data_IF_816622675526
#
_entry.id   IF_816622675526
#
_cell.length_a   1.000
_cell.length_b   1.000
_cell.length_c   1.000
_cell.angle_alpha   90.00
_cell.angle_beta   90.00
_cell.angle_gamma   90.00
#
_symmetry.space_group_name_H-M   'P 1'
#
loop_
_entity.id
_entity.type
_entity.pdbx_description
1 polymer ?
#
# COMPACT_ATOMS: atom_id res chain seq x y z
N UNK A 1 17.35 -2.04 3.96
CA UNK A 1 16.59 -2.43 2.40
C UNK A 1 15.44 -1.22 2.74
N UNK A 2 15.53 -0.40 1.61
CA UNK A 2 14.33 0.92 2.12
C UNK A 2 12.66 0.03 1.82
N UNK A 3 11.96 0.19 2.56
CA UNK A 3 10.15 -0.60 2.50
C UNK A 3 9.85 -0.54 1.61
N UNK A 4 8.71 -1.85 1.50
CA UNK A 4 8.26 -2.16 0.02
C UNK A 4 6.72 -1.31 0.41
N UNK A 5 6.26 -0.91 -0.17
CA UNK A 5 4.83 -0.30 -0.15
C UNK A 5 3.90 -0.56 0.03
N UNK A 6 2.62 -0.19 1.26
CA UNK A 6 1.33 -0.77 1.75
C UNK A 6 0.20 -0.76 1.06
N UNK A 7 -0.93 -1.61 1.01
CA UNK A 7 -1.71 -1.70 -0.09
C UNK A 7 -3.11 -0.45 -0.69
N UNK A 8 -2.42 0.49 0.67
CA UNK A 8 -2.89 1.75 0.28
C UNK A 8 -2.26 2.53 -0.69
N UNK A 9 -1.20 2.69 -0.41
CA UNK A 9 -0.02 3.36 -1.34
C UNK A 9 0.30 2.88 -2.42
N UNK A 10 0.18 1.54 -2.54
CA UNK A 10 0.05 1.08 -4.25
C UNK A 10 -0.90 0.90 -4.80
N UNK A 11 -2.38 1.02 -4.17
CA UNK A 11 -3.63 1.49 -4.81
C UNK A 11 -3.96 2.69 -4.93
N UNK A 12 -3.22 3.99 -4.61
CA UNK A 12 -2.50 5.39 -5.31
C UNK A 12 -1.74 5.64 -6.29
N UNK A 13 -0.67 4.29 -6.61
CA UNK A 13 -0.51 4.58 -7.82
C UNK A 13 -0.81 3.93 -8.83
N UNK A 14 -2.09 3.06 -8.57
CA UNK A 14 -3.20 2.89 -9.66
C UNK A 14 -2.70 1.07 -10.16
N UNK A 15 -2.25 0.57 -8.79
CA UNK A 15 -2.17 -0.35 -8.79
C UNK A 15 -3.86 -1.22 -8.36
N UNK A 16 -3.70 -2.23 -9.21
CA UNK A 16 -5.49 -3.06 -9.01
C UNK A 16 -4.78 -4.04 -8.56
N UNK A 17 -5.87 -4.32 -7.79
CA UNK A 17 -5.97 -5.58 -6.50
C UNK A 17 -6.95 -6.61 -7.30
N UNK A 18 -6.29 -7.94 -7.02
CA UNK A 18 -7.17 -9.16 -7.91
C UNK A 18 -6.93 -10.46 -6.90
N UNK A 19 -7.90 -11.65 -6.94
CA UNK A 19 -7.53 -12.78 -6.19
C UNK A 19 -7.05 -13.61 -7.21
N UNK A 20 -5.92 -14.35 -6.51
CA UNK A 20 -5.35 -15.09 -7.47
C UNK A 20 -4.77 -16.67 -6.72
N UNK A 21 -4.20 -17.27 -7.16
CA UNK A 21 -3.50 -18.67 -6.84
C UNK A 21 -2.24 -18.20 -6.14
N UNK A 22 -1.77 -17.81 -6.28
CA UNK A 22 -0.25 -17.02 -5.50
C UNK A 22 -0.04 -15.36 -5.72
N UNK A 23 0.56 -15.14 -4.79
CA UNK A 23 1.08 -13.27 -5.24
C UNK A 23 2.30 -13.67 -6.62
N UNK A 24 1.19 -12.42 -7.23
CA UNK A 24 2.25 -12.26 -8.46
C UNK A 24 1.68 -10.78 -8.98
N UNK A 25 2.82 -10.20 -9.05
CA UNK A 25 3.13 -9.33 -9.78
C UNK A 25 2.73 -8.61 -11.23
N UNK A 26 1.74 -7.78 -11.98
CA UNK A 26 2.03 -7.93 -13.48
C UNK A 26 2.12 -6.65 -13.38
N UNK A 27 3.44 -5.76 -14.11
CA UNK A 27 3.91 -4.54 -14.19
C UNK A 27 2.97 -3.56 -15.24
N UNK A 28 2.73 -4.71 -16.55
CA UNK A 28 2.26 -3.96 -17.63
C UNK A 28 0.70 -3.87 -17.65
N UNK A 29 0.13 -4.57 -16.62
CA UNK A 29 -1.40 -4.01 -15.90
C UNK A 29 -1.68 -3.17 -14.66
N UNK A 30 -0.46 -3.18 -14.00
CA UNK A 30 -0.55 -2.69 -12.90
C UNK A 30 -1.23 -3.58 -11.70
N UNK A 31 -1.09 -5.19 -11.94
CA UNK A 31 -2.08 -5.95 -11.37
C UNK A 31 -1.63 -6.23 -10.50
N UNK A 32 -1.82 -6.17 -8.60
CA UNK A 32 -1.37 -7.35 -7.57
C UNK A 32 -2.24 -8.70 -7.82
N UNK A 33 -2.26 -9.83 -7.71
CA UNK A 33 -2.84 -10.93 -7.75
C UNK A 33 -2.19 -11.53 -6.06
N UNK A 34 -3.12 -11.71 -5.59
CA UNK A 34 -3.20 -12.28 -3.79
C UNK A 34 -3.96 -13.24 -3.56
N UNK A 35 -3.84 -14.20 -2.88
CA UNK A 35 -4.45 -15.62 -2.50
C UNK A 35 -5.49 -15.17 -1.47
N UNK A 36 -6.93 -15.71 -1.80
CA UNK A 36 -8.16 -15.54 -0.95
C UNK A 36 -7.76 -15.75 0.66
N UNK A 37 -7.93 -14.53 1.16
CA UNK A 37 -7.66 -15.04 2.86
C UNK A 37 -9.30 -15.48 3.65
N UNK A 38 -9.26 -16.33 3.71
CA UNK A 38 -10.58 -17.13 4.11
C UNK A 38 -10.15 -17.19 5.58
N UNK A 39 -11.16 -17.78 6.65
CA UNK A 39 -11.14 -18.30 8.15
C UNK A 39 -9.52 -19.47 8.28
N UNK A 40 -8.31 -18.73 7.93
CA UNK A 40 -7.16 -20.08 7.73
C UNK A 40 -5.93 -19.61 8.84
N UNK A 41 -6.57 -18.41 9.91
CA UNK A 41 -5.84 -18.08 10.90
C UNK A 41 -5.21 -19.35 11.40
N UNK A 42 -5.71 -20.02 11.89
CA UNK A 42 -5.01 -21.45 12.61
C UNK A 42 -4.38 -22.90 11.92
N UNK A 43 -4.56 -22.72 10.20
CA UNK A 43 -4.31 -23.51 9.83
C UNK A 43 -3.07 -23.46 9.01
N UNK A 44 -2.95 -21.64 8.94
CA UNK A 44 -1.65 -21.14 8.63
C UNK A 44 -0.77 -20.88 9.61
N UNK A 45 -0.84 -20.87 10.37
CA UNK A 45 0.30 -21.08 11.58
C UNK A 45 0.53 -22.24 11.60
N UNK A 46 -0.44 -23.30 11.63
CA UNK A 46 0.43 -24.93 11.85
C UNK A 46 1.35 -24.78 10.66
N UNK A 47 0.92 -24.28 9.41
CA UNK A 47 1.50 -24.64 8.23
C UNK A 47 2.60 -24.17 8.63
N UNK A 48 2.71 -22.64 8.75
CA UNK A 48 4.37 -22.49 9.00
C UNK A 48 4.60 -22.82 10.11
N UNK A 49 5.01 -23.26 11.47
CA UNK A 49 5.38 -24.01 11.90
C UNK A 49 5.55 -25.69 11.69
N UNK A 50 4.48 -26.27 10.66
CA UNK A 50 5.57 -27.34 9.81
C UNK A 50 6.29 -26.99 8.91
N UNK A 51 6.02 -26.35 8.18
CA UNK A 51 7.30 -25.94 7.24
C UNK A 51 8.57 -25.40 8.33
N UNK A 52 8.61 -24.66 9.49
CA UNK A 52 9.86 -24.06 9.35
C UNK A 52 10.53 -25.27 10.54
N UNK A 53 9.54 -26.51 11.28
CA UNK A 53 10.30 -27.72 12.14
C UNK A 53 10.32 -28.79 11.54
N UNK A 54 9.72 -28.99 9.82
CA UNK A 54 10.19 -30.21 9.29
C UNK A 54 10.77 -30.53 7.77
N UNK A 55 10.36 -29.20 7.20
CA UNK A 55 11.16 -28.72 5.44
C UNK A 55 12.29 -27.97 6.02
N UNK A 56 12.58 -27.32 7.30
CA UNK A 56 13.67 -26.40 7.53
C UNK A 56 13.46 -24.91 6.51
N UNK A 57 14.34 -23.89 6.93
CA UNK A 57 13.61 -22.40 6.60
C UNK A 57 14.43 -22.44 4.95
N UNK A 58 15.51 -23.42 4.65
CA UNK A 58 16.07 -23.17 3.26
C UNK A 58 14.99 -23.32 2.06
N UNK A 59 14.32 -24.48 2.56
CA UNK A 59 13.57 -25.55 1.35
C UNK A 59 12.18 -25.38 1.35
N UNK A 60 11.35 -24.32 -0.03
CA UNK A 60 10.16 -24.74 0.14
C UNK A 60 9.53 -24.13 1.32
N UNK A 61 9.49 -22.98 1.37
CA UNK A 61 8.52 -22.19 2.92
C UNK A 61 7.48 -21.10 2.14
N UNK A 62 7.16 -21.72 1.24
CA UNK A 62 5.85 -20.42 0.47
C UNK A 62 4.82 -20.15 1.59
N UNK A 63 4.60 -20.79 2.42
CA UNK A 63 3.35 -20.43 3.47
C UNK A 63 3.95 -19.39 4.44
N UNK A 64 5.57 -19.22 4.35
CA UNK A 64 6.14 -18.65 6.09
C UNK A 64 6.53 -17.53 4.81
N UNK A 65 6.83 -17.51 3.40
CA UNK A 65 6.93 -16.74 2.38
C UNK A 65 5.78 -15.45 2.61
N UNK A 66 4.43 -16.23 2.65
CA UNK A 66 3.17 -15.54 2.44
C UNK A 66 2.92 -14.86 3.63
N UNK A 67 3.61 -15.29 4.73
CA UNK A 67 3.36 -14.98 5.83
C UNK A 67 4.57 -13.59 6.10
N UNK A 68 5.65 -13.76 5.78
CA UNK A 68 6.14 -12.55 5.80
C UNK A 68 6.07 -11.17 4.95
N UNK A 69 5.37 -11.94 3.80
CA UNK A 69 4.71 -10.73 2.79
C UNK A 69 3.70 -9.77 3.10
N UNK A 70 2.99 -10.62 3.84
CA UNK A 70 1.55 -9.52 4.15
C UNK A 70 1.74 -8.52 5.20
N UNK A 71 2.40 -8.50 6.16
CA UNK A 71 2.67 -7.18 7.00
C UNK A 71 3.49 -6.23 6.29
N UNK A 72 4.01 -6.20 5.04
CA UNK A 72 4.41 -5.24 3.99
C UNK A 72 3.37 -4.46 3.56
N UNK A 73 1.60 -5.15 3.45
CA UNK A 73 0.55 -5.04 2.28
C UNK A 73 0.12 -4.22 3.79
N UNK A 74 -0.26 -4.90 4.50
CA UNK A 74 -0.90 -4.61 6.09
C UNK A 74 -0.39 -3.98 6.91
N UNK A 75 -0.32 -2.40 6.98
CA UNK A 75 0.55 -1.90 7.73
C UNK A 75 -0.55 -0.72 8.96
N UNK A 76 -1.93 -0.80 8.02
CA UNK A 76 -2.66 -0.22 8.62
C UNK A 76 -4.15 -0.34 8.58
N UNK A 77 -5.24 0.03 9.47
CA UNK A 77 -7.00 -0.45 9.26
C UNK A 77 -7.42 0.09 7.93
N UNK A 78 -6.40 1.05 7.31
CA UNK A 78 -7.17 1.52 5.97
C UNK A 78 -6.57 0.03 4.57
N UNK A 79 -5.48 -0.30 5.15
CA UNK A 79 -5.14 -1.64 3.86
C UNK A 79 -6.21 -2.33 4.19
N UNK A 80 -6.03 -3.09 5.42
CA UNK A 80 -7.37 -3.84 5.82
C UNK A 80 -8.72 -3.96 4.96
N UNK A 81 -9.17 -2.87 5.11
CA UNK A 81 -10.17 -2.18 4.55
C UNK A 81 -10.19 -2.30 2.94
N UNK A 82 -9.27 -1.85 2.47
CA UNK A 82 -9.02 -2.05 1.38
C UNK A 82 -8.79 -3.35 0.54
N UNK A 83 -8.15 -4.13 1.10
CA UNK A 83 -8.38 -5.87 0.84
C UNK A 83 -9.78 -6.41 0.88
N UNK A 84 -10.47 -6.02 1.97
CA UNK A 84 -11.97 -6.67 2.23
C UNK A 84 -12.76 -5.78 0.81
N UNK A 85 -12.39 -4.60 0.28
CA UNK A 85 -13.32 -4.48 -1.14
C UNK A 85 -13.25 -4.95 -1.35
N UNK A 86 -11.90 -5.15 -2.37
CA UNK A 86 -10.98 -6.03 -3.02
C UNK A 86 -11.38 -7.32 -3.01
N UNK A 87 -12.07 -7.98 -2.54
CA UNK A 87 -12.08 -9.43 -1.95
C UNK A 87 -11.53 -10.32 -1.77
N UNK A 88 -9.77 -9.84 -1.40
CA UNK A 88 -8.92 -10.56 -0.74
C UNK A 88 -9.08 -11.36 0.50
N UNK A 89 -9.42 -10.20 1.31
CA UNK A 89 -9.68 -10.75 3.02
C UNK A 89 -11.48 -10.88 3.10
N UNK A 90 -11.84 -12.44 3.07
CA UNK A 90 -13.51 -12.35 3.20
C UNK A 90 -14.21 -11.47 4.69
N UNK A 91 -14.73 -11.12 4.82
CA UNK A 91 -15.14 -10.08 6.30
C UNK A 91 -15.67 -11.36 7.09
N UNK A 92 -15.31 -11.55 8.17
CA UNK A 92 -15.21 -12.74 8.75
C UNK A 92 -14.06 -13.67 10.16
N UNK A 93 -12.87 -12.54 9.86
CA UNK A 93 -11.71 -12.65 10.22
C UNK A 93 -11.38 -12.14 11.51
N UNK A 94 -12.22 -11.48 11.82
CA UNK A 94 -12.68 -10.68 13.14
C UNK A 94 -12.80 -8.90 12.66
N UNK A 95 -12.14 -8.23 13.89
CA UNK A 95 -12.92 -6.85 13.53
C UNK A 95 -11.33 -6.25 13.01
N UNK A 96 -11.20 -5.25 11.95
CA UNK A 96 -10.61 -4.60 11.33
C UNK A 96 -9.04 -4.81 12.23
N UNK A 97 -9.13 -4.16 13.06
CA UNK A 97 -7.96 -4.50 14.54
C UNK A 97 -7.38 -5.27 14.10
N UNK A 98 -8.33 -6.61 14.82
CA UNK A 98 -8.11 -8.14 15.26
C UNK A 98 -7.32 -8.37 13.78
N UNK A 99 -7.21 -8.59 12.62
CA UNK A 99 -6.95 -9.18 11.58
C UNK A 99 -5.52 -7.89 11.64
N UNK A 100 -5.42 -6.86 11.58
CA UNK A 100 -4.42 -5.94 11.53
C UNK A 100 -3.34 -6.94 12.81
N UNK A 101 -3.61 -6.97 13.77
CA UNK A 101 -2.75 -7.42 14.49
C UNK A 101 -2.46 -8.56 14.39
N UNK A 102 -3.70 -9.88 13.86
CA UNK A 102 -3.06 -11.17 13.19
C UNK A 102 -1.90 -11.55 12.27
N UNK A 103 -2.11 -10.32 11.30
CA UNK A 103 -0.54 -10.47 10.36
C UNK A 103 0.47 -10.02 11.14
N UNK A 104 0.41 -8.88 12.13
CA UNK A 104 1.66 -8.56 12.72
C UNK A 104 2.04 -9.68 13.12
N UNK A 105 1.36 -9.93 14.32
CA UNK A 105 1.73 -11.37 15.30
C UNK A 105 2.28 -12.79 13.84
N UNK A 106 1.51 -12.76 13.13
CA UNK A 106 1.83 -14.05 12.14
C UNK A 106 3.34 -14.21 12.03
N UNK A 107 3.90 -13.24 12.21
CA UNK A 107 5.81 -13.24 11.54
C UNK A 107 6.40 -12.96 12.56
N UNK A 108 5.96 -13.14 13.73
CA UNK A 108 6.93 -12.84 14.87
C UNK A 108 7.32 -14.10 14.98
N UNK A 109 8.42 -14.28 14.55
CA UNK A 109 9.41 -15.35 15.16
C UNK A 109 9.60 -16.67 13.79
N UNK A 110 8.99 -15.95 12.39
CA UNK A 110 8.63 -16.45 10.80
C UNK A 110 10.69 -16.34 10.15
N UNK A 111 11.19 -16.98 10.37
CA UNK A 111 12.46 -17.53 9.57
C UNK A 111 12.34 -17.86 8.50
N UNK A 112 12.78 -17.04 7.42
CA UNK A 112 13.08 -17.66 5.93
C UNK A 112 14.44 -17.36 5.33
N UNK A 113 14.78 -18.37 4.96
CA UNK A 113 16.07 -18.20 4.43
C UNK A 113 15.84 -17.68 3.06
N UNK A 114 15.13 -17.65 1.70
CA UNK A 114 14.75 -17.42 0.64
C UNK A 114 13.91 -16.48 0.42
N UNK A 115 13.49 -15.67 0.28
CA UNK A 115 12.65 -14.35 0.37
C UNK A 115 11.67 -14.39 -1.62
N UNK A 116 10.94 -15.20 -1.82
CA UNK A 116 10.68 -15.80 -3.47
C UNK A 116 10.04 -14.48 -3.81
N UNK A 117 9.07 -13.45 -3.05
CA UNK A 117 8.57 -12.20 -3.56
C UNK A 117 9.34 -11.19 -3.48
N UNK A 118 10.35 -11.51 -3.18
CA UNK A 118 11.35 -10.10 -3.40
C UNK A 118 11.49 -9.48 -4.67
N UNK A 119 11.35 -10.26 -5.84
CA UNK A 119 11.16 -9.48 -7.21
C UNK A 119 10.07 -9.08 -7.41
N UNK A 120 8.86 -9.36 -7.00
CA UNK A 120 7.90 -9.00 -7.27
C UNK A 120 7.73 -7.37 -6.16
N UNK A 121 7.99 -7.26 -5.09
CA UNK A 121 8.09 -6.66 -4.28
C UNK A 121 8.92 -5.09 -4.92
N UNK A 122 10.05 -5.65 -5.51
CA UNK A 122 10.79 -4.28 -6.55
C UNK A 122 10.38 -3.80 -7.63
N UNK A 123 9.72 -4.74 -8.17
CA UNK A 123 8.61 -4.75 -9.69
C UNK A 123 7.67 -3.30 -9.12
N UNK A 124 6.90 -3.60 -8.19
CA UNK A 124 5.93 -3.17 -7.10
C UNK A 124 6.79 -1.83 -7.19
N UNK A 125 7.31 -1.74 -6.39
CA UNK A 125 8.40 -0.43 -6.11
C UNK A 125 8.55 0.29 -7.16
N UNK A 126 8.89 -0.19 -8.46
CA UNK A 126 9.58 0.70 -8.86
C UNK A 126 8.73 1.17 -10.03
N UNK A 127 7.28 0.31 -10.14
CA UNK A 127 6.14 0.60 -10.79
C UNK A 127 5.56 2.08 -10.02
N UNK A 128 5.52 2.31 -8.99
CA UNK A 128 4.91 3.23 -8.08
C UNK A 128 5.85 4.38 -8.27
N UNK A 129 7.21 4.31 -8.39
CA UNK A 129 9.05 5.38 -8.18
C UNK A 129 7.99 6.04 -10.17
N UNK A 130 7.94 5.22 -10.91
CA UNK A 130 7.27 5.29 -12.08
C UNK A 130 6.13 5.98 -12.39
N UNK A 131 5.11 6.00 -11.66
CA UNK A 131 3.51 6.72 -11.89
C UNK A 131 3.85 7.84 -10.50
N UNK A 132 4.82 8.57 -9.17
CA UNK A 132 4.58 9.18 -9.24
C UNK A 132 5.75 10.10 -9.42
N UNK A 133 6.89 9.82 -10.72
CA UNK A 133 7.86 10.44 -11.41
C UNK A 133 6.59 11.22 -12.12
N UNK A 134 6.02 10.20 -12.85
CA UNK A 134 4.88 10.83 -13.99
C UNK A 134 4.14 11.82 -13.61
N UNK A 135 3.03 11.49 -12.47
CA UNK A 135 2.27 12.73 -11.73
C UNK A 135 3.17 13.93 -11.46
N UNK A 136 4.41 13.76 -11.06
CA UNK A 136 5.26 15.26 -10.70
C UNK A 136 5.44 15.57 -11.59
N UNK A 137 6.00 14.83 -13.25
CA UNK A 137 6.38 15.48 -14.29
C UNK A 137 5.27 16.19 -14.96
N UNK A 138 3.93 15.64 -14.69
CA UNK A 138 2.40 16.15 -15.03
C UNK A 138 2.21 17.42 -14.31
N UNK A 139 2.29 17.25 -13.28
CA UNK A 139 1.92 18.25 -12.31
C UNK A 139 3.34 19.66 -12.10
N UNK A 140 4.22 19.24 -12.48
CA UNK A 140 5.20 20.27 -13.07
C UNK A 140 5.10 21.02 -13.85
N UNK A 141 4.20 20.42 -15.35
CA UNK A 141 4.01 20.58 -16.73
C UNK A 141 2.50 21.73 -16.54
N UNK A 142 1.93 21.29 -15.74
CA UNK A 142 0.43 21.55 -15.66
C UNK A 142 0.50 23.09 -14.55
N UNK A 143 0.91 22.74 -13.38
CA UNK A 143 1.03 24.14 -12.76
C UNK A 143 1.80 25.18 -13.01
N UNK A 144 3.13 24.88 -13.31
CA UNK A 144 4.24 25.68 -13.60
C UNK A 144 4.60 25.92 -14.93
N UNK A 145 3.70 25.58 -16.23
CA UNK A 145 3.63 26.50 -17.16
C UNK A 145 2.41 27.23 -17.30
N UNK A 146 1.60 27.44 -16.56
CA UNK A 146 0.56 28.30 -16.29
C UNK A 146 1.00 29.70 -15.41
N UNK A 147 2.28 30.85 -16.22
CA UNK A 147 2.62 31.70 -15.08
C UNK A 147 1.32 32.61 -14.99
N UNK A 148 0.53 33.13 -15.83
CA UNK A 148 -0.74 33.69 -15.55
C UNK A 148 -1.82 32.94 -14.57
N UNK A 149 -1.70 32.22 -13.99
CA UNK A 149 -2.57 31.72 -12.70
C UNK A 149 -1.84 32.18 -11.40
N UNK A 150 -0.48 31.87 -11.44
CA UNK A 150 0.21 32.26 -10.23
C UNK A 150 0.12 34.02 -10.60
N UNK A 151 0.75 34.70 -11.29
CA UNK A 151 -0.04 36.13 -11.13
C UNK A 151 -1.56 36.72 -10.37
N UNK A 152 -2.53 35.75 -11.02
CA UNK A 152 -3.99 35.75 -10.52
C UNK A 152 -3.99 35.86 -9.36
N UNK A 153 -3.46 34.80 -8.73
CA UNK A 153 -3.08 33.91 -7.19
C UNK A 153 -3.31 35.11 -6.79
N UNK A 154 -1.82 35.71 -6.75
CA UNK A 154 -1.20 36.29 -5.73
C UNK A 154 -2.07 37.58 -5.84
N UNK A 155 -2.77 38.53 -6.95
CA UNK A 155 -3.60 39.77 -7.17
C UNK A 155 -4.87 39.42 -6.00
N UNK A 156 -5.17 37.85 -6.02
CA UNK A 156 -6.58 37.51 -5.50
C UNK A 156 -6.27 38.13 -4.19
N UNK A 157 -5.13 37.18 -3.55
CA UNK A 157 -4.26 37.39 -2.14
C UNK A 157 -4.29 38.77 -1.85
N UNK A 158 -3.63 39.67 -2.94
CA UNK A 158 -3.48 41.34 -2.39
C UNK A 158 -4.90 41.79 -2.22
N UNK A 159 -5.84 42.11 -3.15
CA UNK A 159 -6.92 42.17 -3.24
C UNK A 159 -7.69 41.86 -2.13
N UNK A 160 -8.06 40.55 -1.22
CA UNK A 160 -8.55 40.03 0.18
C UNK A 160 -7.75 40.28 1.22
N UNK A 161 -6.25 40.59 1.03
CA UNK A 161 -5.83 41.28 2.39
C UNK A 161 -6.60 42.70 2.20
N UNK A 162 -6.28 43.94 1.45
CA UNK A 162 -6.55 45.04 1.47
C UNK A 162 -8.49 45.04 2.06
N UNK A 163 -8.91 44.22 1.02
CA UNK A 163 -10.10 44.22 1.27
C UNK A 163 -10.79 44.02 2.69
N UNK A 164 -9.69 43.20 3.06
CA UNK A 164 -9.88 42.75 5.37
C UNK A 164 -9.51 44.15 5.98
N UNK A 165 -8.28 44.39 5.55
CA UNK A 165 -7.98 45.67 6.35
C UNK A 165 -8.81 46.94 6.19
N UNK A 166 -8.90 47.32 4.67
CA UNK A 166 -10.60 48.51 4.55
C UNK A 166 -11.57 48.16 5.62
N UNK A 167 -12.02 47.19 5.19
CA UNK A 167 -13.01 46.61 6.71
C UNK A 167 -13.28 46.69 7.97
N UNK A 168 -11.70 46.52 8.26
CA UNK A 168 -11.48 46.95 10.06
C UNK A 168 -11.48 48.27 10.11
N UNK A 169 -10.88 49.08 9.25
CA UNK A 169 -11.00 50.56 9.64
C UNK A 169 -12.34 51.29 9.68
N UNK A 170 -13.21 50.74 8.66
CA UNK A 170 -14.64 51.31 8.51
C UNK A 170 -15.21 50.95 9.58
N UNK A 171 -14.86 50.43 10.33
CA UNK A 171 -16.07 49.39 11.88
C UNK A 171 -14.89 49.99 13.13
N UNK A 172 -14.32 50.70 12.76
CA UNK A 172 -13.31 51.58 14.31
C UNK A 172 -14.25 53.26 14.65
#
# INVERSE_FOLDING_TARGET
MKRSPNATELHECGVIFRTGDDIEFNDQSGCLQLPLINNFEKPLRNLIAYEQCHIGSELRNEVSNFGVFMPFLVQSDQDVKLLIERVIIRNGLGSIKEVTQLFNNLCKHICVGVNYYNSDCKRMKDYCKGCRHRWMTSLQRNYFSTPWLIVLLVLTLIQTITAVVTGFEERS
#
